data_IF_943329071655
#
_entry.id   IF_943329071655
#
_cell.length_a   1.000
_cell.length_b   1.000
_cell.length_c   1.000
_cell.angle_alpha   90.00
_cell.angle_beta   90.00
_cell.angle_gamma   90.00
#
_symmetry.space_group_name_H-M   'P 1'
#
loop_
_entity.id
_entity.type
_entity.pdbx_description
1 polymer ?
#
# COMPACT_ATOMS: atom_id res chain seq x y z
N UNK A 1 -0.86 13.49 -8.76
CA UNK A 1 -1.13 12.86 -8.00
C UNK A 1 -0.55 13.23 -6.50
N UNK A 2 -0.45 13.86 -5.75
CA UNK A 2 0.55 14.90 -4.63
C UNK A 2 0.08 14.34 -3.65
N UNK A 3 0.88 14.78 -2.14
CA UNK A 3 1.58 14.62 -1.20
C UNK A 3 -0.44 14.36 -0.32
N UNK A 4 -1.10 13.57 0.33
CA UNK A 4 -1.87 13.81 1.02
C UNK A 4 -1.38 13.87 2.76
N UNK A 5 -2.69 13.94 3.31
CA UNK A 5 -2.31 14.46 5.07
C UNK A 5 -2.83 12.91 5.78
N UNK A 6 -2.56 12.52 6.56
CA UNK A 6 -2.49 11.18 7.72
C UNK A 6 -3.75 11.08 7.41
N UNK A 7 -4.75 12.02 7.83
CA UNK A 7 -5.99 12.06 7.96
C UNK A 7 -7.02 11.94 6.77
N UNK A 8 -6.62 11.95 5.49
CA UNK A 8 -6.74 11.69 4.34
C UNK A 8 -6.68 10.23 3.98
N UNK A 9 -5.35 9.82 4.13
CA UNK A 9 -5.03 8.01 4.27
C UNK A 9 -5.66 7.68 5.04
N UNK A 10 -5.89 7.28 6.41
CA UNK A 10 -6.96 6.94 7.48
C UNK A 10 -8.36 6.96 6.90
N UNK A 11 -8.74 8.60 6.53
CA UNK A 11 -10.20 8.30 5.73
C UNK A 11 -10.09 7.72 4.55
N UNK A 12 -9.54 7.65 3.66
CA UNK A 12 -9.25 6.33 2.74
C UNK A 12 -9.39 4.90 3.03
N UNK A 13 -8.34 4.68 3.93
CA UNK A 13 -8.35 3.44 4.51
C UNK A 13 -9.98 3.08 4.94
N UNK A 14 -10.81 3.98 6.19
CA UNK A 14 -12.04 3.92 6.47
C UNK A 14 -12.98 3.12 5.48
N UNK A 15 -12.93 4.12 4.42
CA UNK A 15 -14.05 3.90 2.91
C UNK A 15 -13.83 2.86 2.65
N UNK A 16 -13.10 2.15 2.62
CA UNK A 16 -12.37 0.90 1.66
C UNK A 16 -13.19 -0.09 2.74
N UNK A 17 -12.74 0.43 3.93
CA UNK A 17 -13.50 -0.91 4.88
C UNK A 17 -14.65 -0.86 4.87
N UNK A 18 -15.33 0.35 4.71
CA UNK A 18 -17.14 0.34 5.05
C UNK A 18 -17.35 -0.02 3.98
N UNK A 19 -16.64 0.23 2.75
CA UNK A 19 -17.15 0.20 1.45
C UNK A 19 -17.16 -1.42 0.73
N UNK A 20 -16.46 -2.36 1.45
CA UNK A 20 -16.15 -3.46 1.32
C UNK A 20 -16.90 -4.42 2.13
N UNK A 21 -17.09 -4.35 3.05
CA UNK A 21 -17.87 -4.69 4.10
C UNK A 21 -19.79 -4.30 3.78
N UNK A 22 -20.04 -3.64 3.75
CA UNK A 22 -21.45 -3.61 3.33
C UNK A 22 -21.68 -3.76 1.77
N UNK A 23 -20.71 -3.86 0.63
CA UNK A 23 -21.58 -3.78 -0.33
C UNK A 23 -21.10 -5.99 -0.57
N UNK A 24 -20.21 -6.57 -0.25
CA UNK A 24 -19.65 -7.80 -0.34
C UNK A 24 -20.28 -8.57 0.91
N UNK A 25 -20.81 -7.77 2.29
CA UNK A 25 -21.44 -9.30 3.41
C UNK A 25 -22.50 -8.38 3.80
N UNK A 26 -23.12 -7.67 3.72
CA UNK A 26 -24.59 -6.88 3.85
C UNK A 26 -24.63 -6.43 5.35
N UNK A 27 -23.16 -5.99 5.94
CA UNK A 27 -22.75 -6.09 7.15
C UNK A 27 -23.27 -4.16 7.51
N UNK A 28 -24.06 -4.15 8.17
CA UNK A 28 -25.02 -2.40 9.14
C UNK A 28 -23.53 -2.07 8.49
N UNK A 29 -23.85 -0.69 8.37
CA UNK A 29 -23.12 0.53 8.43
C UNK A 29 -22.45 0.98 9.41
N UNK A 30 -23.52 0.65 10.86
CA UNK A 30 -22.71 1.08 12.28
C UNK A 30 -21.60 -0.06 12.67
N UNK A 31 -21.47 -1.56 12.09
CA UNK A 31 -20.85 -2.15 12.30
C UNK A 31 -19.61 -2.28 11.49
N UNK A 32 -20.10 -2.00 10.23
CA UNK A 32 -18.71 -1.49 9.56
C UNK A 32 -17.45 -0.24 9.53
N UNK A 33 -18.36 0.88 10.14
CA UNK A 33 -17.64 1.98 10.68
C UNK A 33 -16.61 1.51 12.01
N UNK A 34 -17.63 0.80 12.92
CA UNK A 34 -16.59 0.06 14.17
C UNK A 34 -15.18 -0.35 13.44
N UNK A 35 -15.33 -1.42 12.38
CA UNK A 35 -13.94 -2.03 12.04
C UNK A 35 -13.15 -1.34 11.63
N UNK A 36 -13.90 -0.43 11.01
CA UNK A 36 -12.84 0.45 9.57
C UNK A 36 -12.06 1.36 10.56
N UNK A 37 -12.99 2.18 12.41
CA UNK A 37 -12.32 2.70 13.03
C UNK A 37 -11.15 1.92 13.72
N UNK A 38 -11.28 0.66 14.24
CA UNK A 38 -10.16 0.14 14.85
C UNK A 38 -9.17 -0.09 13.89
N UNK A 39 -9.42 -0.86 12.93
CA UNK A 39 -8.45 -0.83 11.39
C UNK A 39 -7.62 0.30 11.37
N UNK A 40 -8.15 1.87 11.03
CA UNK A 40 -7.52 2.89 10.56
C UNK A 40 -6.56 3.26 12.16
N UNK A 41 -7.28 3.39 13.55
CA UNK A 41 -6.35 3.19 14.88
C UNK A 41 -5.25 2.64 14.68
N UNK A 42 -5.48 1.05 14.24
CA UNK A 42 -4.27 0.45 14.54
C UNK A 42 -3.43 1.05 13.19
N UNK A 43 -3.53 0.94 12.30
CA UNK A 43 -2.78 1.22 11.11
C UNK A 43 -1.62 2.76 11.57
N UNK A 44 -2.51 3.89 11.91
CA UNK A 44 -1.90 4.58 12.61
C UNK A 44 -0.51 4.52 12.78
N UNK A 45 -0.56 3.10 14.51
CA UNK A 45 0.07 3.22 15.27
C UNK A 45 1.42 2.29 14.29
N UNK A 46 1.15 1.34 13.64
CA UNK A 46 1.64 -0.05 12.76
C UNK A 46 2.23 0.54 11.64
N UNK A 47 1.89 2.23 11.10
CA UNK A 47 3.05 2.56 10.15
C UNK A 47 3.51 4.00 10.49
N UNK A 48 3.51 4.25 12.22
CA UNK A 48 4.19 5.49 12.72
C UNK A 48 6.05 5.58 12.77
N UNK A 49 5.69 7.12 12.44
CA UNK A 49 6.86 7.55 11.99
C UNK A 49 7.49 7.13 10.37
N UNK A 50 6.82 7.07 9.43
CA UNK A 50 6.50 6.11 8.28
C UNK A 50 6.14 6.78 7.66
N UNK A 51 6.47 7.10 5.93
CA UNK A 51 6.25 7.53 4.79
C UNK A 51 5.51 6.13 3.90
N UNK A 52 4.44 6.25 4.00
CA UNK A 52 3.19 5.24 3.43
C UNK A 52 2.93 5.73 2.07
N UNK A 53 2.82 5.06 0.82
CA UNK A 53 2.70 5.24 -0.49
C UNK A 53 1.94 3.93 -0.76
N UNK A 54 0.73 4.19 -1.09
CA UNK A 54 -0.52 3.41 -2.00
C UNK A 54 -0.10 2.83 -3.42
N UNK A 55 0.23 1.85 -3.45
CA UNK A 55 0.84 1.43 -4.48
C UNK A 55 0.03 1.30 -5.37
N UNK A 56 0.35 1.48 -6.81
CA UNK A 56 -0.37 1.82 -8.36
C UNK A 56 -1.48 0.46 -8.93
N UNK A 57 -3.05 0.81 -9.49
CA UNK A 57 -3.80 0.10 -9.27
C UNK A 57 -3.75 -1.12 -9.48
N UNK A 58 -2.47 -2.17 -8.69
CA UNK A 58 -2.51 -3.63 -9.55
C UNK A 58 -3.20 -4.28 -8.36
N UNK A 59 -3.51 -5.46 -8.57
CA UNK A 59 -4.07 -6.36 -7.38
C UNK A 59 -2.83 -6.76 -6.45
N UNK A 60 -3.01 -7.14 -5.28
CA UNK A 60 -1.98 -7.41 -4.76
C UNK A 60 -0.94 -8.88 -4.95
N UNK A 61 -1.71 -9.63 -6.02
CA UNK A 61 -1.65 -11.25 -6.20
C UNK A 61 -0.81 -10.98 -7.62
N UNK A 62 -1.28 -10.05 -8.47
CA UNK A 62 -0.54 -9.95 -9.42
C UNK A 62 0.82 -9.15 -9.35
N UNK A 63 1.13 -8.28 -8.14
CA UNK A 63 1.85 -7.24 -7.58
C UNK A 63 3.09 -8.54 -7.58
N UNK A 64 2.64 -9.20 -6.67
CA UNK A 64 3.17 -10.38 -5.91
C UNK A 64 3.94 -11.18 -7.13
N UNK A 65 3.37 -12.00 -7.97
CA UNK A 65 4.02 -12.62 -8.61
C UNK A 65 4.65 -11.63 -9.99
N UNK A 66 4.37 -10.37 -10.14
CA UNK A 66 5.09 -9.36 -11.05
C UNK A 66 6.57 -9.59 -10.21
N UNK A 67 6.85 -9.31 -8.97
CA UNK A 67 7.81 -8.93 -8.36
C UNK A 67 9.03 -10.39 -8.00
N UNK A 68 8.21 -11.77 -7.88
CA UNK A 68 8.78 -12.87 -8.26
C UNK A 68 9.54 -12.95 -9.64
N UNK A 69 8.94 -12.93 -10.25
CA UNK A 69 9.03 -12.93 -12.03
C UNK A 69 10.72 -11.91 -11.89
N UNK A 70 10.60 -10.62 -11.54
CA UNK A 70 11.49 -9.61 -11.43
C UNK A 70 12.45 -10.13 -10.78
N UNK A 71 12.79 -10.82 -9.71
CA UNK A 71 13.71 -11.54 -8.54
C UNK A 71 14.40 -12.25 -9.66
N UNK A 72 13.73 -13.56 -10.06
CA UNK A 72 13.73 -14.39 -11.15
C UNK A 72 14.77 -14.13 -12.58
N UNK A 73 14.55 -12.92 -12.67
CA UNK A 73 14.92 -11.83 -14.34
C UNK A 73 16.83 -12.03 -14.19
N UNK A 74 17.38 -12.40 -14.98
CA UNK A 74 18.10 -12.43 -15.00
C UNK A 74 19.22 -11.31 -16.32
N UNK A 75 18.00 -10.89 -17.02
CA UNK A 75 18.36 -9.60 -18.32
C UNK A 75 18.05 -10.46 -19.90
N UNK A 76 18.63 -11.56 -19.71
CA UNK A 76 18.38 -12.53 -21.41
C UNK A 76 17.38 -14.30 -21.24
N UNK A 77 16.57 -14.29 -19.72
CA UNK A 77 15.64 -15.55 -19.21
C UNK A 77 14.10 -15.33 -20.20
N UNK A 78 13.58 -14.02 -20.65
CA UNK A 78 12.28 -14.15 -20.51
C UNK A 78 11.39 -15.15 -21.21
N UNK A 79 12.24 -16.22 -22.09
CA UNK A 79 11.26 -17.31 -22.67
C UNK A 79 11.12 -17.92 -21.71
N UNK A 80 11.68 -18.42 -21.01
CA UNK A 80 12.01 -19.45 -19.34
C UNK A 80 10.90 -18.76 -18.33
N UNK A 81 10.83 -17.44 -17.91
CA UNK A 81 10.31 -17.04 -17.26
C UNK A 81 9.01 -17.20 -18.14
N UNK A 82 8.04 -16.99 -19.20
CA UNK A 82 7.06 -16.99 -20.00
C UNK A 82 6.68 -18.82 -19.56
N UNK A 83 7.48 -19.54 -19.56
CA UNK A 83 6.73 -20.76 -19.64
C UNK A 83 6.84 -21.15 -18.10
N UNK A 84 7.39 -20.66 -17.16
CA UNK A 84 7.51 -20.84 -15.62
C UNK A 84 6.44 -20.28 -15.11
N UNK A 85 5.90 -19.34 -15.71
CA UNK A 85 4.98 -18.48 -15.03
C UNK A 85 3.98 -18.67 -15.92
N UNK A 86 3.28 -19.31 -16.92
CA UNK A 86 2.36 -19.30 -17.51
C UNK A 86 2.02 -18.30 -18.75
N UNK A 87 2.86 -17.41 -19.05
CA UNK A 87 2.57 -15.83 -19.64
C UNK A 87 3.22 -15.96 -21.06
N UNK A 88 2.66 -15.12 -21.93
CA UNK A 88 3.13 -14.85 -22.60
C UNK A 88 4.51 -14.12 -22.76
N UNK A 89 5.54 -14.23 -23.80
CA UNK A 89 6.86 -14.06 -23.79
C UNK A 89 6.55 -11.98 -23.32
N UNK A 90 6.00 -11.48 -24.45
CA UNK A 90 5.25 -10.39 -24.91
C UNK A 90 4.66 -9.73 -23.17
N UNK A 91 4.31 -10.52 -22.75
CA UNK A 91 3.61 -9.63 -21.02
C UNK A 91 5.06 -9.96 -20.08
N UNK A 92 6.07 -10.70 -20.33
CA UNK A 92 7.38 -10.78 -19.15
C UNK A 92 7.77 -9.63 -19.72
N UNK A 93 8.35 -9.23 -21.40
CA UNK A 93 8.93 -7.75 -21.68
C UNK A 93 8.05 -6.68 -21.09
N UNK A 94 6.87 -6.68 -21.05
CA UNK A 94 5.69 -5.43 -20.64
C UNK A 94 5.67 -5.41 -18.98
N UNK A 95 5.89 -6.64 -18.33
CA UNK A 95 6.03 -6.34 -16.72
C UNK A 95 7.57 -6.03 -16.05
N UNK A 96 8.37 -5.94 -16.77
CA UNK A 96 9.85 -6.21 -16.50
C UNK A 96 10.05 -4.21 -17.39
N UNK A 97 9.67 -3.83 -18.13
CA UNK A 97 9.58 -2.54 -18.34
C UNK A 97 8.62 -1.63 -17.37
N UNK A 98 7.42 -2.10 -17.21
CA UNK A 98 6.41 -1.29 -16.41
C UNK A 98 6.83 -1.33 -14.94
N UNK A 99 7.44 -2.24 -14.49
CA UNK A 99 8.19 -2.47 -13.11
C UNK A 99 9.49 -1.21 -12.84
N UNK A 100 10.52 -1.23 -14.61
CA UNK A 100 11.30 -0.39 -14.19
C UNK A 100 10.88 1.18 -14.10
N UNK A 101 9.66 1.23 -14.94
CA UNK A 101 8.70 2.62 -15.16
C UNK A 101 8.36 2.96 -13.65
N UNK A 102 7.52 2.31 -13.28
CA UNK A 102 7.35 1.96 -12.02
C UNK A 102 8.31 2.77 -10.57
N UNK A 103 9.48 2.08 -10.82
CA UNK A 103 10.59 2.71 -10.02
C UNK A 103 10.62 3.97 -10.67
N UNK A 104 11.00 4.04 -11.46
CA UNK A 104 11.36 5.49 -11.92
C UNK A 104 10.78 7.30 -12.39
N UNK A 105 9.38 6.57 -12.41
CA UNK A 105 7.87 7.59 -11.99
C UNK A 105 8.23 7.83 -10.52
N UNK A 106 8.84 6.81 -9.21
CA UNK A 106 8.38 7.26 -7.84
C UNK A 106 9.78 8.10 -7.60
N UNK A 107 10.92 7.83 -8.13
CA UNK A 107 12.10 8.71 -7.97
C UNK A 107 11.81 10.28 -7.75
N UNK A 108 10.97 11.18 -7.82
CA UNK A 108 10.87 12.20 -8.15
C UNK A 108 11.32 12.70 -9.77
N UNK A 109 11.27 13.45 -10.66
CA UNK A 109 12.40 13.96 -11.37
C UNK A 109 13.13 14.67 -10.84
N UNK A 110 14.13 13.97 -10.19
CA UNK A 110 15.73 14.48 -10.37
C UNK A 110 16.28 14.97 -11.29
N UNK A 111 15.81 16.60 -11.33
CA UNK A 111 16.35 17.01 -12.92
C UNK A 111 17.78 16.88 -13.43
N UNK A 112 18.78 16.09 -12.34
CA UNK A 112 20.09 16.15 -12.06
C UNK A 112 20.66 14.74 -11.99
N UNK A 113 19.88 13.87 -12.28
CA UNK A 113 20.38 12.17 -12.19
C UNK A 113 20.06 11.64 -13.61
N UNK A 114 21.25 11.28 -14.40
CA UNK A 114 21.01 10.38 -15.18
C UNK A 114 20.34 8.91 -15.04
N UNK A 115 18.99 8.75 -15.82
CA UNK A 115 18.10 7.72 -15.80
C UNK A 115 18.94 6.28 -16.21
N UNK A 116 20.13 6.58 -16.71
CA UNK A 116 20.30 5.48 -17.70
C UNK A 116 21.03 4.16 -16.65
N UNK A 117 20.98 4.65 -15.59
CA UNK A 117 21.58 3.15 -14.85
C UNK A 117 20.84 2.55 -13.76
N UNK A 118 19.51 2.15 -13.82
CA UNK A 118 18.46 1.43 -12.87
C UNK A 118 18.89 0.34 -12.27
N UNK A 119 19.63 0.07 -10.77
CA UNK A 119 20.01 -1.39 -10.44
C UNK A 119 18.57 -2.27 -10.14
N UNK A 120 18.68 -3.26 -10.75
CA UNK A 120 17.56 -4.13 -10.81
C UNK A 120 17.15 -4.36 -8.96
N UNK A 121 18.40 -4.48 -8.25
CA UNK A 121 17.69 -4.90 -7.11
C UNK A 121 16.95 -3.66 -6.49
N UNK A 122 17.33 -2.19 -6.65
CA UNK A 122 16.47 -0.93 -6.42
C UNK A 122 15.28 -0.76 -6.54
N UNK A 123 15.16 -1.65 -8.12
CA UNK A 123 13.56 -1.99 -8.34
C UNK A 123 12.91 -2.87 -7.49
N UNK A 124 13.23 -3.90 -7.15
CA UNK A 124 12.89 -4.89 -6.84
C UNK A 124 12.41 -4.59 -5.00
N UNK A 125 13.49 -3.99 -4.43
CA UNK A 125 12.80 -3.58 -3.15
C UNK A 125 12.53 -2.26 -3.01
N UNK A 126 12.03 -1.37 -4.20
CA UNK A 126 10.49 -0.71 -4.19
C UNK A 126 9.74 -1.19 -4.07
N UNK A 127 9.37 -2.57 -4.72
CA UNK A 127 8.24 -3.49 -5.48
C UNK A 127 8.38 -4.03 -3.84
N UNK A 128 9.05 -4.65 -2.82
CA UNK A 128 8.76 -5.07 -1.73
C UNK A 128 8.09 -4.31 -0.89
N UNK A 129 8.62 -2.83 -0.87
CA UNK A 129 7.92 -1.80 0.11
C UNK A 129 6.46 -1.83 -0.03
N UNK A 130 6.06 -2.08 -1.95
CA UNK A 130 4.59 -2.13 -1.92
C UNK A 130 3.68 -2.93 -1.75
N UNK A 131 4.47 -4.06 -1.82
CA UNK A 131 4.06 -5.66 -1.15
C UNK A 131 3.95 -5.41 -0.05
N UNK A 132 4.59 -4.83 0.79
CA UNK A 132 4.80 -4.80 2.40
C UNK A 132 3.29 -4.21 3.40
N UNK A 133 3.31 -2.98 2.45
CA UNK A 133 1.94 -1.83 2.90
C UNK A 133 0.77 -2.61 2.37
N UNK A 134 0.63 -3.68 1.10
CA UNK A 134 -0.28 -4.23 0.82
C UNK A 134 -1.14 -5.26 1.98
N UNK A 135 0.39 -5.40 2.62
CA UNK A 135 0.32 -6.93 3.37
C UNK A 135 -0.35 -6.38 4.63
N UNK A 136 0.15 -5.26 5.11
CA UNK A 136 -0.15 -4.74 6.53
C UNK A 136 -1.41 -4.47 6.52
N UNK A 137 -1.92 -3.56 5.23
CA UNK A 137 -3.66 -3.62 4.81
C UNK A 137 -4.14 -5.05 5.22
N UNK A 138 -3.74 -6.07 4.36
CA UNK A 138 -4.25 -7.29 4.50
C UNK A 138 -4.70 -7.71 5.76
N UNK A 139 -3.47 -8.36 6.29
CA UNK A 139 -3.11 -8.78 7.52
C UNK A 139 -4.36 -8.19 8.91
N UNK A 140 -3.82 -6.88 9.19
CA UNK A 140 -4.51 -5.76 10.01
C UNK A 140 -6.10 -5.59 9.84
N UNK A 141 -6.10 -5.67 8.41
CA UNK A 141 -7.54 -5.74 8.02
C UNK A 141 -8.78 -7.03 8.52
N UNK A 142 -7.93 -8.01 8.38
CA UNK A 142 -8.41 -9.27 8.45
C UNK A 142 -8.79 -9.73 10.13
N UNK A 143 -7.91 -9.14 10.93
CA UNK A 143 -7.57 -9.20 12.38
C UNK A 143 -8.67 -8.20 13.22
N UNK A 144 -9.05 -7.14 12.28
CA UNK A 144 -10.28 -6.25 13.12
C UNK A 144 -11.41 -6.76 12.52
N UNK A 145 -11.00 -7.51 11.34
CA UNK A 145 -12.46 -8.11 11.11
C UNK A 145 -12.91 -8.82 11.90
N UNK A 146 -11.94 -10.10 12.44
CA UNK A 146 -12.56 -10.87 13.50
C UNK A 146 -12.28 -10.84 14.34
N UNK A 147 -12.09 -9.54 15.11
CA UNK A 147 -12.51 -8.75 16.38
C UNK A 147 -13.68 -8.25 16.40
N UNK A 148 -14.10 -8.33 15.47
CA UNK A 148 -15.87 -7.57 15.54
C UNK A 148 -16.76 -7.77 14.69
N UNK A 149 -16.20 -8.62 13.76
CA UNK A 149 -17.48 -10.24 13.48
C UNK A 149 -17.12 -11.60 13.48
N UNK A 150 -18.39 -12.33 13.41
CA UNK A 150 -18.16 -13.94 13.56
C UNK A 150 -18.17 -14.16 12.21
N UNK A 151 -16.80 -13.84 11.76
CA UNK A 151 -16.11 -14.79 10.26
C UNK A 151 -15.12 -15.38 10.78
N UNK A 152 -14.58 -16.89 9.78
CA UNK A 152 -13.55 -17.57 9.69
C UNK A 152 -12.19 -17.01 8.93
N UNK A 153 -11.49 -17.40 9.43
CA UNK A 153 -9.86 -16.98 9.01
C UNK A 153 -10.28 -16.52 7.31
N UNK A 154 -10.40 -17.71 6.56
CA UNK A 154 -10.62 -17.43 5.19
C UNK A 154 -11.22 -16.58 4.45
N UNK A 155 -12.59 -16.35 5.18
CA UNK A 155 -13.54 -14.93 5.13
C UNK A 155 -12.81 -13.34 5.76
N UNK A 156 -12.22 -13.57 6.73
CA UNK A 156 -11.41 -12.52 7.06
C UNK A 156 -10.37 -11.68 5.91
N UNK A 157 -9.41 -13.07 5.46
CA UNK A 157 -8.38 -13.05 5.13
C UNK A 157 -9.00 -12.20 3.03
N UNK A 158 -10.05 -12.91 3.01
CA UNK A 158 -10.40 -12.64 1.25
C UNK A 158 -11.11 -11.07 1.80
N UNK A 159 -11.26 -10.25 2.42
CA UNK A 159 -12.00 -9.46 3.18
C UNK A 159 -10.90 -8.33 2.84
N UNK A 160 -9.48 -8.88 3.52
CA UNK A 160 -8.53 -8.07 3.82
C UNK A 160 -7.95 -7.59 2.54
N UNK A 161 -7.81 -8.43 1.74
CA UNK A 161 -7.48 -8.81 -0.02
C UNK A 161 -8.52 -7.97 -0.55
N UNK A 162 -9.45 -8.36 -0.51
CA UNK A 162 -10.33 -6.66 -1.43
C UNK A 162 -10.33 -5.55 -1.05
N UNK A 163 -10.18 -5.33 0.66
CA UNK A 163 -9.76 -3.84 1.26
C UNK A 163 -8.27 -3.69 0.32
N UNK A 164 -7.44 -4.29 0.40
CA UNK A 164 -5.95 -3.94 -0.06
C UNK A 164 -6.00 -3.20 -1.50
N UNK A 165 -6.79 -4.47 -2.27
CA UNK A 165 -7.10 -4.18 -3.70
C UNK A 165 -7.87 -2.98 -3.95
N UNK A 166 -9.15 -2.79 -3.19
CA UNK A 166 -9.83 -1.50 -3.18
C UNK A 166 -8.61 0.12 -3.10
N UNK A 167 -7.92 -0.50 -2.27
CA UNK A 167 -7.26 0.85 -1.66
C UNK A 167 -5.97 1.10 -2.80
N UNK A 168 -5.38 -0.15 -3.39
CA UNK A 168 -4.55 -0.19 -4.83
C UNK A 168 -5.54 0.84 -5.74
N UNK A 169 -6.64 0.13 -6.10
CA UNK A 169 -7.76 0.55 -6.99
C UNK A 169 -7.85 2.13 -6.94
N UNK A 170 -8.21 2.76 -5.99
CA UNK A 170 -8.77 4.00 -6.05
C UNK A 170 -7.88 5.17 -5.22
N UNK A 171 -6.86 4.64 -4.30
CA UNK A 171 -6.13 5.51 -3.67
C UNK A 171 -4.60 5.66 -3.95
N UNK A 172 -4.28 4.82 -5.60
CA UNK A 172 -3.19 4.42 -5.77
C UNK A 172 -2.64 6.15 -6.24
N UNK A 173 -1.33 6.02 -5.54
CA UNK A 173 -0.36 7.03 -6.40
C UNK A 173 -0.46 8.48 -5.34
N UNK A 174 -0.83 8.04 -3.93
CA UNK A 174 -1.03 8.88 -2.62
C UNK A 174 0.56 8.03 -1.72
N UNK A 175 0.47 9.63 -1.14
CA UNK A 175 1.84 9.01 -0.37
C UNK A 175 1.61 10.27 1.49
N UNK A 176 1.87 9.45 2.12
CA UNK A 176 1.19 10.47 3.72
C UNK A 176 2.94 9.88 4.53
N UNK A 177 3.06 10.69 5.55
CA UNK A 177 3.71 10.57 6.33
C UNK A 177 2.86 10.65 7.67
N UNK A 178 2.93 9.65 8.61
CA UNK A 178 2.12 8.67 9.22
C UNK A 178 2.38 9.63 10.69
N UNK A 179 2.29 10.28 11.33
CA UNK A 179 3.12 10.72 12.73
C UNK A 179 2.91 9.70 13.67
N UNK A 180 3.32 9.55 14.48
CA UNK A 180 3.94 8.89 16.07
C UNK A 180 2.50 9.31 16.82
N UNK A 181 1.60 9.13 17.50
CA UNK A 181 0.31 9.82 18.36
C UNK A 181 1.72 9.52 19.88
N UNK A 182 2.65 10.18 19.78
CA UNK A 182 2.58 10.42 20.97
C UNK A 182 2.02 11.90 21.44
N UNK A 183 1.12 11.96 22.44
CA UNK A 183 0.02 12.93 22.90
C UNK A 183 1.17 14.15 23.11
N UNK A 184 -0.02 15.51 22.62
CA UNK A 184 0.68 16.55 22.44
C UNK A 184 1.09 17.14 24.00
N UNK A 185 3.06 17.24 23.91
CA UNK A 185 3.36 17.61 24.92
C UNK A 185 2.74 19.08 24.64
N UNK A 186 2.27 19.61 25.79
CA UNK A 186 2.05 21.33 25.61
C UNK A 186 2.58 21.89 25.02
N UNK A 187 2.86 22.81 24.41
CA UNK A 187 3.30 23.70 23.27
C UNK A 187 3.02 25.18 23.75
N UNK A 188 3.25 25.10 25.17
CA UNK A 188 2.97 26.05 26.03
C UNK A 188 4.24 26.55 26.09
N UNK A 189 5.42 27.01 24.97
CA UNK A 189 6.58 27.34 25.14
C UNK A 189 6.86 28.18 23.64
N UNK A 190 5.57 28.81 23.45
CA UNK A 190 5.70 29.83 21.96
C UNK A 190 5.66 31.29 22.84
N UNK A 191 5.65 31.56 24.07
CA UNK A 191 5.56 33.10 24.82
C UNK A 191 6.91 33.65 25.24
N UNK A 192 7.88 33.18 25.27
CA UNK A 192 9.07 33.26 25.60
C UNK A 192 9.94 34.14 24.89
N UNK A 193 9.72 34.36 23.09
CA UNK A 193 10.48 35.45 21.85
C UNK A 193 9.57 36.58 21.81
N UNK A 194 8.51 37.06 22.40
CA UNK A 194 7.97 38.51 21.94
C UNK A 194 8.47 39.66 23.58
N UNK A 195 9.44 39.76 23.51
CA UNK A 195 9.56 40.97 24.76
C UNK A 195 11.11 41.82 24.50
N UNK A 196 11.04 42.49 23.54
CA UNK A 196 11.82 43.42 23.54
C UNK A 196 11.59 44.51 21.57
#
# INVERSE_FOLDING_TARGET
>A
MGATTQKELMGGLTEAVVTVLTTRQGVPSATALRVARSFAERMAFVWSNSVIRIPKGIAYNTLKRNKTLFDDFDGNNHAHLGRKYGISIQRVYTIVKEMRQAYVDSLQVDMFNDKSVINPQDVSDFIAADLLVLADIMDHCAVCIREHLTVNQEQADALGEEVANYMSAHWHGQFAYVKSGKQEADDSQDDLFRSE
#
